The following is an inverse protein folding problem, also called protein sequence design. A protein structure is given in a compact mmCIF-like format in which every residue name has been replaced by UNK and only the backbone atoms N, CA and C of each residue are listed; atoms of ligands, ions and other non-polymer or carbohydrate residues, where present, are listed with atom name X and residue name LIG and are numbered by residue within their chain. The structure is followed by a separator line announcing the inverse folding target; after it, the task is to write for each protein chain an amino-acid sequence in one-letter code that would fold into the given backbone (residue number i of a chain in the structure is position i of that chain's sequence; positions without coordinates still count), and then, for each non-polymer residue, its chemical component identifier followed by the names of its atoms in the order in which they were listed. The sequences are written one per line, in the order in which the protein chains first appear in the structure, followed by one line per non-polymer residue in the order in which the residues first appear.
data_IF_352000217718
#
_entry.id   IF_352000217718
#
_cell.length_a   1.000
_cell.length_b   1.000
_cell.length_c   1.000
_cell.angle_alpha   90.00
_cell.angle_beta   90.00
_cell.angle_gamma   90.00
#
_symmetry.space_group_name_H-M   'P 1'
#
loop_
_entity.id
_entity.type
_entity.pdbx_description
1 polymer ?
#
# COMPACT_ATOMS: atom_id res chain seq x y z
N UNK A 1 8.88 44.74 -59.85
CA UNK A 1 9.81 44.63 -60.55
C UNK A 1 10.50 43.52 -60.52
N UNK A 2 10.51 42.30 -61.44
CA UNK A 2 11.12 41.46 -61.91
C UNK A 2 12.91 41.23 -61.65
N UNK A 3 13.37 40.34 -61.62
CA UNK A 3 13.87 38.90 -62.36
C UNK A 3 14.22 38.03 -61.53
N UNK A 4 14.35 36.76 -61.44
CA UNK A 4 14.61 35.93 -62.69
C UNK A 4 15.92 35.53 -62.74
N UNK A 5 16.60 34.81 -62.30
CA UNK A 5 17.64 33.77 -63.49
C UNK A 5 17.61 32.26 -62.75
N UNK A 6 17.62 31.48 -63.51
CA UNK A 6 17.61 29.91 -63.74
C UNK A 6 19.44 29.59 -63.67
N UNK A 7 19.70 28.42 -63.87
CA UNK A 7 20.79 27.50 -63.79
C UNK A 7 21.45 26.86 -62.90
N UNK A 8 22.49 25.82 -62.55
CA UNK A 8 21.56 24.68 -63.53
C UNK A 8 22.85 23.30 -62.38
N UNK A 9 22.98 22.21 -62.13
CA UNK A 9 23.30 21.25 -62.23
C UNK A 9 24.49 20.94 -61.84
N UNK A 10 24.42 19.97 -60.68
CA UNK A 10 25.50 19.10 -60.27
C UNK A 10 25.63 18.22 -59.19
N UNK A 11 25.66 17.15 -59.79
CA UNK A 11 26.19 15.51 -58.62
C UNK A 11 26.12 15.31 -57.47
N UNK A 12 25.63 14.32 -57.25
CA UNK A 12 25.13 13.61 -56.00
C UNK A 12 26.07 13.05 -54.95
N UNK A 13 25.43 13.32 -53.67
CA UNK A 13 26.02 12.49 -52.25
C UNK A 13 24.88 11.95 -51.84
N UNK A 14 25.03 10.34 -52.18
CA UNK A 14 23.97 9.41 -51.51
C UNK A 14 23.98 9.60 -49.82
N UNK A 15 23.73 10.03 -49.19
CA UNK A 15 23.50 10.12 -47.77
C UNK A 15 23.82 8.15 -46.80
N UNK A 16 24.71 8.31 -46.17
CA UNK A 16 25.03 6.16 -46.22
C UNK A 16 23.79 6.25 -45.27
N UNK A 17 23.29 4.77 -45.50
CA UNK A 17 22.77 3.98 -44.65
C UNK A 17 22.88 3.76 -43.59
N UNK A 18 22.73 4.16 -42.52
CA UNK A 18 22.57 3.62 -41.22
C UNK A 18 21.77 2.39 -40.76
N UNK A 19 22.44 1.02 -41.01
CA UNK A 19 22.32 -0.15 -40.43
C UNK A 19 22.11 0.10 -39.12
N UNK A 20 20.68 0.17 -38.81
CA UNK A 20 20.03 -0.43 -37.70
C UNK A 20 20.44 -1.78 -37.63
N UNK A 21 20.78 -2.15 -36.66
CA UNK A 21 20.91 -4.06 -36.07
C UNK A 21 19.77 -4.29 -35.78
N UNK A 22 18.82 -5.12 -36.23
CA UNK A 22 17.61 -5.60 -35.49
C UNK A 22 18.27 -6.31 -34.83
N UNK A 23 17.41 -6.80 -33.60
CA UNK A 23 18.13 -7.53 -32.39
C UNK A 23 17.34 -8.93 -32.54
N UNK A 24 18.49 -9.64 -32.58
CA UNK A 24 18.21 -11.06 -32.99
C UNK A 24 17.01 -12.15 -32.09
N UNK A 25 15.91 -11.69 -32.28
CA UNK A 25 14.75 -11.87 -32.02
C UNK A 25 13.57 -12.36 -33.43
N UNK A 26 14.27 -12.39 -34.24
CA UNK A 26 12.94 -12.63 -35.34
C UNK A 26 13.66 -14.33 -35.19
N UNK A 27 13.06 -15.43 -35.55
CA UNK A 27 13.07 -16.39 -35.29
C UNK A 27 12.59 -17.85 -34.74
N UNK A 28 11.39 -17.47 -33.97
CA UNK A 28 10.42 -18.47 -33.68
C UNK A 28 8.79 -18.17 -34.39
N UNK A 29 8.48 -18.89 -35.25
CA UNK A 29 7.12 -18.77 -34.91
C UNK A 29 6.34 -18.40 -33.88
N UNK A 30 5.44 -17.49 -33.78
CA UNK A 30 4.48 -17.11 -32.74
C UNK A 30 3.31 -18.34 -32.40
N UNK A 31 3.17 -19.03 -33.49
CA UNK A 31 2.31 -19.72 -33.58
C UNK A 31 1.96 -21.11 -33.06
N UNK A 32 3.23 -21.51 -32.36
CA UNK A 32 3.30 -22.41 -31.75
C UNK A 32 2.88 -22.77 -30.32
N UNK A 33 3.09 -21.34 -29.88
CA UNK A 33 3.21 -21.21 -27.64
C UNK A 33 1.67 -21.01 -27.38
N UNK A 34 0.83 -20.43 -28.77
CA UNK A 34 -0.86 -21.05 -28.35
C UNK A 34 -1.56 -22.13 -28.08
N UNK A 35 -0.87 -23.41 -28.23
CA UNK A 35 -1.36 -24.21 -28.14
C UNK A 35 -0.73 -25.45 -27.09
N UNK A 36 -0.46 -25.13 -26.16
CA UNK A 36 0.00 -25.62 -24.80
C UNK A 36 -0.20 -25.15 -23.58
N UNK A 37 -1.01 -24.05 -23.66
CA UNK A 37 -1.90 -23.53 -22.14
C UNK A 37 -3.10 -23.77 -21.76
N UNK A 38 -3.67 -25.04 -22.31
CA UNK A 38 -4.76 -25.71 -21.65
C UNK A 38 -4.48 -26.31 -20.55
N UNK A 39 -4.53 -25.08 -19.22
CA UNK A 39 -4.05 -25.78 -17.74
C UNK A 39 -5.20 -26.64 -17.06
N UNK A 40 -5.34 -27.82 -17.70
CA UNK A 40 -6.06 -28.93 -16.69
C UNK A 40 -5.22 -29.05 -15.31
N UNK A 41 -5.59 -28.22 -14.30
CA UNK A 41 -5.21 -28.52 -13.31
C UNK A 41 -4.13 -27.29 -12.27
N UNK A 42 -4.01 -27.19 -10.87
CA UNK A 42 -3.93 -25.93 -10.28
C UNK A 42 -2.49 -26.60 -10.03
N UNK A 43 -1.62 -27.27 -10.29
CA UNK A 43 -0.52 -28.14 -10.49
C UNK A 43 0.65 -27.39 -10.93
N UNK A 44 0.54 -26.80 -11.70
CA UNK A 44 1.49 -25.67 -12.93
C UNK A 44 1.75 -24.38 -12.21
N UNK A 45 0.92 -23.81 -11.27
CA UNK A 45 0.86 -22.37 -11.21
C UNK A 45 1.98 -22.42 -9.27
N UNK A 46 3.13 -21.81 -10.06
CA UNK A 46 3.59 -21.24 -8.35
C UNK A 46 2.81 -19.82 -7.72
N UNK A 47 3.38 -20.21 -6.59
CA UNK A 47 2.60 -19.08 -5.65
C UNK A 47 3.58 -18.01 -5.20
N UNK A 48 3.57 -16.79 -5.78
CA UNK A 48 4.64 -15.63 -5.18
C UNK A 48 3.75 -14.83 -4.06
N UNK A 49 5.35 -14.23 -3.63
CA UNK A 49 4.46 -13.64 -2.53
C UNK A 49 5.39 -12.00 -2.92
N UNK A 50 4.61 -10.95 -3.07
CA UNK A 50 5.15 -9.58 -3.31
C UNK A 50 4.80 -8.90 -2.26
N UNK A 51 6.39 -8.01 -1.47
CA UNK A 51 6.14 -6.66 -1.01
C UNK A 51 5.97 -5.36 -1.53
N UNK A 52 4.71 -4.48 -1.52
CA UNK A 52 4.96 -3.43 -2.56
C UNK A 52 4.67 -2.33 -1.61
N UNK A 53 5.23 -0.95 -2.11
CA UNK A 53 5.00 0.28 -1.07
C UNK A 53 3.85 1.15 -2.93
N UNK A 54 3.27 1.96 -2.13
CA UNK A 54 2.59 2.67 -2.81
C UNK A 54 2.26 4.40 -2.43
N UNK A 55 2.41 5.17 -3.12
CA UNK A 55 1.34 6.37 -2.54
C UNK A 55 0.31 6.49 -3.23
N UNK A 56 -0.78 6.49 -1.87
CA UNK A 56 -2.24 6.33 -2.04
C UNK A 56 -3.12 7.46 -2.49
N UNK A 57 -2.33 8.59 -2.70
CA UNK A 57 -2.88 9.87 -2.91
C UNK A 57 -3.93 10.30 -3.79
N UNK A 58 -3.62 9.28 -5.05
CA UNK A 58 -4.63 9.17 -6.13
C UNK A 58 -5.32 7.84 -6.31
N UNK A 59 -5.61 7.28 -5.31
CA UNK A 59 -6.30 5.67 -5.39
C UNK A 59 -7.13 5.60 -4.42
N UNK A 60 -8.63 4.72 -5.13
CA UNK A 60 -9.58 4.97 -3.88
C UNK A 60 -9.32 3.49 -3.01
N UNK A 61 -8.14 3.55 -2.82
CA UNK A 61 -7.99 2.23 -1.76
C UNK A 61 -7.20 0.79 -2.63
N UNK A 62 -6.69 -0.29 -1.64
CA UNK A 62 -6.08 -1.07 -2.67
C UNK A 62 -6.93 -1.76 -3.16
N UNK A 63 -8.31 -2.64 -2.61
CA UNK A 63 -9.13 -3.05 -3.32
C UNK A 63 -9.60 -2.74 -4.49
N UNK A 64 -10.13 -3.54 -5.40
CA UNK A 64 -10.96 -3.10 -6.68
C UNK A 64 -12.23 -2.98 -6.41
N UNK A 65 -12.50 -1.92 -7.11
CA UNK A 65 -13.90 -1.39 -7.28
C UNK A 65 -14.48 -1.05 -8.42
N UNK A 66 -15.41 -0.93 -8.74
CA UNK A 66 -16.38 -0.31 -9.79
C UNK A 66 -16.34 1.31 -10.23
N UNK A 67 -15.51 1.39 -11.09
CA UNK A 67 -15.64 3.12 -11.44
C UNK A 67 -14.76 3.64 -10.81
N UNK A 68 -13.31 2.96 -10.04
CA UNK A 68 -12.44 4.02 -9.45
C UNK A 68 -11.22 3.31 -9.12
N UNK A 69 -10.45 4.03 -9.79
CA UNK A 69 -8.84 3.35 -9.70
C UNK A 69 -7.99 2.96 -8.50
N UNK A 70 -7.66 1.63 -8.08
CA UNK A 70 -7.38 1.32 -7.14
C UNK A 70 -5.62 0.51 -7.92
N UNK A 71 -4.99 0.45 -6.21
CA UNK A 71 -3.75 -0.19 -6.82
C UNK A 71 -3.44 -1.56 -7.00
N UNK A 72 -4.91 -2.04 -6.66
CA UNK A 72 -4.87 -3.73 -6.90
C UNK A 72 -5.30 -3.79 -8.72
N UNK A 73 -5.97 -3.19 -8.58
CA UNK A 73 -6.38 -2.95 -10.21
C UNK A 73 -5.02 -2.51 -11.41
N UNK A 74 -4.46 -1.38 -11.16
CA UNK A 74 -2.92 -1.51 -11.54
C UNK A 74 -2.26 -2.32 -11.80
N UNK A 75 -1.89 -3.12 -10.27
CA UNK A 75 -1.42 -4.17 -10.23
C UNK A 75 -1.61 -5.60 -11.01
N UNK A 76 -3.11 -5.66 -11.15
CA UNK A 76 -3.59 -6.78 -11.86
C UNK A 76 -3.50 -6.79 -13.54
N UNK A 77 -3.39 -5.40 -13.52
CA UNK A 77 -3.12 -4.96 -15.26
C UNK A 77 -1.87 -5.49 -15.79
N UNK A 78 -1.15 -4.62 -14.73
CA UNK A 78 0.32 -5.00 -15.43
C UNK A 78 1.13 -6.53 -15.12
N UNK A 79 0.82 -7.28 -14.31
CA UNK A 79 0.52 -9.05 -14.54
C UNK A 79 0.11 -9.65 -16.00
N UNK A 80 -1.11 -9.01 -15.55
CA UNK A 80 -1.73 -9.78 -16.94
C UNK A 80 -1.54 -9.30 -18.13
N UNK A 81 -0.61 -8.41 -18.55
CA UNK A 81 0.28 -7.89 -19.88
C UNK A 81 1.54 -8.78 -19.72
N UNK A 82 2.18 -9.31 -18.30
CA UNK A 82 3.67 -9.97 -18.23
C UNK A 82 3.05 -11.32 -18.89
N UNK A 83 1.69 -11.91 -18.08
CA UNK A 83 1.60 -13.62 -18.03
C UNK A 83 0.85 -13.46 -19.08
N UNK A 84 0.43 -12.79 -19.78
CA UNK A 84 -0.89 -13.09 -21.17
C UNK A 84 -2.18 -13.64 -20.66
N UNK A 85 -2.52 -14.00 -19.50
CA UNK A 85 -3.45 -14.36 -18.54
C UNK A 85 -4.08 -13.46 -17.83
N UNK A 86 -5.35 -13.91 -17.08
CA UNK A 86 -5.94 -13.35 -16.11
C UNK A 86 -5.42 -13.72 -14.39
N UNK A 87 -4.62 -12.80 -14.04
CA UNK A 87 -3.44 -12.98 -12.25
C UNK A 87 -4.74 -12.10 -11.41
N UNK A 88 -5.08 -12.97 -10.34
CA UNK A 88 -6.20 -11.98 -8.96
C UNK A 88 -4.76 -12.10 -8.39
N UNK A 89 -4.70 -10.82 -7.50
CA UNK A 89 -3.86 -10.87 -6.07
C UNK A 89 -4.49 -10.84 -4.99
N UNK A 90 -4.43 -11.85 -3.86
CA UNK A 90 -4.88 -11.81 -2.65
C UNK A 90 -4.38 -10.41 -1.90
N UNK A 91 -4.20 -9.79 -0.57
CA UNK A 91 -3.91 -8.69 0.00
C UNK A 91 -4.14 -8.81 1.82
N UNK A 92 -2.81 -8.78 1.92
CA UNK A 92 -2.57 -8.76 3.54
C UNK A 92 -3.48 -8.21 4.36
N UNK A 93 -3.97 -6.77 3.95
CA UNK A 93 -4.77 -6.01 4.21
C UNK A 93 -5.51 -4.95 3.40
N UNK A 94 -6.54 -4.37 3.31
CA UNK A 94 -6.93 -3.24 3.02
C UNK A 94 -6.60 -2.71 3.21
N UNK A 95 -6.06 -1.34 2.55
CA UNK A 95 -6.37 0.04 2.66
C UNK A 95 -7.27 1.52 2.10
N UNK A 96 -7.46 1.82 2.88
CA UNK A 96 -8.89 2.71 2.78
C UNK A 96 -8.50 3.79 0.93
N UNK A 97 -9.24 4.18 0.66
CA UNK A 97 -8.63 5.43 -0.24
C UNK A 97 -7.89 6.80 0.54
N UNK A 98 -6.56 6.78 -0.15
CA UNK A 98 -5.76 7.92 0.14
C UNK A 98 -4.79 7.40 1.57
N UNK A 99 -4.65 5.77 1.71
CA UNK A 99 -3.95 5.41 2.77
C UNK A 99 -2.75 4.66 1.74
N UNK A 100 -1.45 4.94 2.38
CA UNK A 100 -0.57 4.80 1.67
C UNK A 100 0.12 3.32 2.33
N UNK A 101 1.02 2.92 1.98
CA UNK A 101 2.00 1.46 1.93
C UNK A 101 3.64 1.61 1.67
N UNK A 102 4.36 1.05 2.97
CA UNK A 102 5.54 1.01 2.42
C UNK A 102 5.74 -0.74 2.53
N UNK A 103 5.35 -1.16 2.87
CA UNK A 103 5.17 -2.39 3.26
C UNK A 103 3.45 -3.65 3.06
N UNK A 104 3.13 -3.13 2.08
CA UNK A 104 2.26 -4.24 1.86
C UNK A 104 2.06 -5.14 0.95
N UNK A 105 1.47 -6.11 1.75
CA UNK A 105 1.79 -7.88 0.94
C UNK A 105 0.95 -8.56 0.18
N UNK A 106 0.93 -8.71 -0.62
CA UNK A 106 0.20 -9.49 -1.82
C UNK A 106 0.64 -11.04 -2.46
N UNK A 107 -0.26 -11.99 -2.22
CA UNK A 107 0.03 -13.09 -3.07
C UNK A 107 -0.74 -13.70 -3.86
N UNK A 108 -0.15 -14.12 -5.21
CA UNK A 108 -0.71 -14.62 -6.36
C UNK A 108 -0.30 -15.70 -6.97
N UNK A 109 -0.75 -16.38 -7.87
CA UNK A 109 -0.65 -17.70 -8.50
C UNK A 109 -0.41 -17.53 -9.94
N UNK A 110 0.86 -17.96 -10.88
CA UNK A 110 1.27 -17.58 -12.13
C UNK A 110 1.64 -18.31 -12.37
N UNK A 111 2.17 -19.31 -13.72
CA UNK A 111 2.99 -20.16 -14.22
C UNK A 111 4.40 -19.51 -14.37
N UNK A 112 5.34 -20.44 -14.23
CA UNK A 112 6.63 -20.44 -13.28
C UNK A 112 7.59 -20.06 -14.35
N UNK A 113 6.94 -18.98 -15.51
CA UNK A 113 7.66 -18.41 -16.71
C UNK A 113 9.05 -17.31 -16.14
N UNK A 114 9.33 -16.65 -14.94
CA UNK A 114 10.09 -15.40 -14.78
C UNK A 114 10.40 -16.09 -13.09
N UNK A 115 11.45 -16.13 -12.45
CA UNK A 115 12.12 -16.15 -10.79
C UNK A 115 11.63 -15.05 -10.85
N UNK A 116 11.38 -14.94 -9.30
CA UNK A 116 10.98 -13.56 -8.31
C UNK A 116 11.78 -12.37 -8.83
N UNK A 117 12.96 -12.56 -8.30
CA UNK A 117 13.82 -11.18 -9.65
C UNK A 117 13.38 -10.44 -10.67
N UNK A 118 13.23 -11.75 -11.70
CA UNK A 118 12.97 -11.41 -12.79
C UNK A 118 11.42 -11.03 -12.83
N UNK A 119 10.20 -11.55 -12.33
CA UNK A 119 8.96 -10.82 -11.93
C UNK A 119 9.24 -8.98 -11.08
N UNK A 120 10.01 -9.04 -10.46
CA UNK A 120 10.01 -7.51 -9.39
C UNK A 120 10.39 -6.73 -10.79
N UNK A 121 11.44 -7.31 -11.14
CA UNK A 121 11.96 -6.06 -12.51
C UNK A 121 11.03 -5.86 -13.30
N UNK A 122 10.59 -6.63 -13.88
CA UNK A 122 9.56 -6.79 -15.09
C UNK A 122 8.58 -5.77 -14.39
N UNK A 123 7.92 -6.30 -13.32
CA UNK A 123 7.07 -5.70 -12.66
C UNK A 123 7.30 -3.73 -12.74
N UNK A 124 8.60 -3.12 -11.58
CA UNK A 124 8.89 -1.89 -11.81
C UNK A 124 9.36 -1.23 -12.56
N UNK A 125 9.48 -1.80 -13.89
CA UNK A 125 10.07 -1.05 -14.95
C UNK A 125 8.46 -1.22 -15.86
N UNK A 126 7.36 -1.47 -15.37
CA UNK A 126 5.69 -0.90 -16.33
C UNK A 126 4.81 -0.17 -14.89
N UNK A 127 5.08 -0.52 -13.66
CA UNK A 127 4.30 0.18 -12.92
C UNK A 127 4.18 1.56 -12.83
N UNK A 128 3.31 2.29 -12.68
CA UNK A 128 3.50 4.06 -12.54
C UNK A 128 4.69 4.39 -11.29
N UNK A 129 5.41 5.46 -11.35
CA UNK A 129 6.03 5.86 -9.63
C UNK A 129 5.84 5.73 -9.21
N UNK A 130 4.23 5.84 -8.86
CA UNK A 130 3.64 5.67 -7.20
C UNK A 130 3.39 4.54 -6.68
N UNK A 131 3.72 3.28 -7.52
CA UNK A 131 3.75 1.53 -7.16
C UNK A 131 5.25 1.31 -7.39
N UNK A 132 5.60 0.70 -6.26
CA UNK A 132 6.77 0.04 -6.42
C UNK A 132 6.94 -1.32 -6.17
N UNK A 133 7.76 -2.34 -6.62
CA UNK A 133 7.71 -3.61 -6.11
C UNK A 133 8.63 -4.01 -4.98
N UNK A 134 9.25 -3.58 -3.70
CA UNK A 134 10.52 -4.04 -3.43
C UNK A 134 10.91 -5.09 -3.12
N UNK A 135 9.86 -5.98 -2.55
CA UNK A 135 10.69 -7.94 -2.55
C UNK A 135 9.56 -8.98 -3.41
N UNK A 136 9.95 -9.43 -4.24
CA UNK A 136 9.22 -10.89 -5.01
C UNK A 136 10.01 -12.49 -4.36
N UNK A 137 9.29 -12.70 -3.80
CA UNK A 137 9.76 -14.46 -3.27
C UNK A 137 8.58 -15.24 -3.65
N UNK A 138 8.89 -16.99 -4.17
CA UNK A 138 8.16 -17.79 -3.83
C UNK A 138 7.82 -17.96 -2.86
N UNK A 139 6.50 -18.81 -2.35
CA UNK A 139 6.06 -19.36 -1.22
C UNK A 139 5.51 -20.25 -1.30
N UNK A 140 5.18 -21.57 -0.15
CA UNK A 140 4.47 -22.70 -0.40
C UNK A 140 2.79 -22.62 -0.99
N UNK A 141 2.75 -23.41 -1.57
CA UNK A 141 1.55 -23.43 -2.09
C UNK A 141 0.09 -23.35 -1.54
N UNK A 142 0.36 -23.55 -0.14
CA UNK A 142 -0.81 -23.28 0.73
C UNK A 142 -0.98 -22.07 1.68
N UNK A 143 0.31 -20.95 1.21
CA UNK A 143 0.40 -20.03 2.00
C UNK A 143 -0.58 -19.13 1.96
N UNK A 144 -0.64 -18.70 2.59
CA UNK A 144 -2.10 -17.15 2.72
C UNK A 144 -1.69 -15.69 3.04
N UNK A 145 -1.25 -14.80 2.39
CA UNK A 145 -0.79 -13.62 2.34
C UNK A 145 -1.41 -12.81 3.81
N UNK A 146 -3.38 -13.01 3.89
CA UNK A 146 -4.03 -12.77 5.09
C UNK A 146 -4.21 -13.44 6.42
N UNK A 147 -3.94 -14.91 5.62
CA UNK A 147 -4.50 -15.65 7.17
C UNK A 147 -2.95 -15.93 7.98
N UNK A 148 -2.26 -15.70 7.19
CA UNK A 148 -0.64 -16.41 7.56
C UNK A 148 0.05 -15.01 8.47
N UNK A 149 -0.37 -14.17 8.55
CA UNK A 149 -0.28 -12.75 8.97
C UNK A 149 -0.33 -12.61 10.31
N UNK A 150 0.74 -12.14 11.13
CA UNK A 150 1.06 -12.43 12.68
C UNK A 150 0.67 -10.88 13.29
N UNK A 151 1.08 -9.93 12.10
CA UNK A 151 0.84 -8.27 13.01
C UNK A 151 1.07 -8.01 11.75
N UNK A 152 0.69 -6.55 12.11
CA UNK A 152 0.88 -5.05 10.82
C UNK A 152 1.43 -4.10 12.05
N UNK A 153 2.46 -3.49 11.42
CA UNK A 153 2.57 -2.68 11.38
C UNK A 153 2.19 -1.29 10.83
N UNK A 154 1.45 -0.11 11.28
CA UNK A 154 1.30 1.03 10.88
C UNK A 154 2.00 2.04 11.58
N UNK A 155 2.16 3.11 10.49
CA UNK A 155 2.34 4.79 11.28
C UNK A 155 0.77 5.56 11.02
N UNK A 156 0.94 6.76 11.78
CA UNK A 156 -0.14 7.78 11.51
C UNK A 156 0.82 9.20 11.73
N UNK A 157 1.04 10.20 10.49
CA UNK A 157 1.59 11.56 10.85
C UNK A 157 0.59 12.13 11.03
N UNK A 158 0.78 13.23 11.99
CA UNK A 158 0.26 14.64 12.17
C UNK A 158 1.55 15.57 12.27
N UNK A 159 0.99 16.44 11.43
CA UNK A 159 1.96 18.07 11.28
C UNK A 159 1.23 18.69 12.73
N UNK A 160 2.11 19.07 13.32
CA UNK A 160 1.57 20.24 14.82
C UNK A 160 2.18 21.36 14.58
N UNK A 161 2.83 22.02 13.57
CA UNK A 161 3.64 22.86 13.48
C UNK A 161 2.61 24.24 13.31
N UNK A 162 3.09 25.31 13.96
CA UNK A 162 2.39 26.50 13.81
C UNK A 162 1.84 27.00 12.41
N UNK A 163 2.50 26.41 11.10
CA UNK A 163 2.37 26.48 9.65
C UNK A 163 2.78 25.35 9.24
N UNK A 164 1.64 24.93 8.00
CA UNK A 164 1.49 23.62 7.76
C UNK A 164 2.56 23.08 6.46
N UNK A 165 3.41 22.34 7.20
CA UNK A 165 4.55 21.87 6.21
C UNK A 165 3.69 21.54 4.74
N UNK A 166 4.22 21.99 3.73
CA UNK A 166 3.83 22.31 2.19
C UNK A 166 4.17 20.75 1.72
N UNK A 167 5.25 20.06 2.18
CA UNK A 167 5.71 19.20 1.38
C UNK A 167 5.04 17.38 2.30
N UNK A 168 4.81 17.45 3.34
CA UNK A 168 3.77 16.80 4.21
C UNK A 168 2.17 16.81 3.83
N UNK A 169 1.86 17.38 3.45
CA UNK A 169 0.60 18.30 2.72
C UNK A 169 -0.17 16.64 2.21
N UNK A 170 0.25 15.61 1.77
CA UNK A 170 -0.02 14.63 0.93
C UNK A 170 -0.21 12.88 2.41
N UNK A 171 1.08 13.42 3.24
CA UNK A 171 1.49 12.25 4.21
C UNK A 171 1.64 12.95 5.81
N UNK A 172 0.64 13.95 5.88
CA UNK A 172 0.37 14.05 7.05
C UNK A 172 -1.04 14.77 7.24
N UNK A 173 -1.70 14.92 8.72
CA UNK A 173 -2.71 15.51 8.60
C UNK A 173 -2.50 16.37 9.68
N UNK A 174 -2.95 17.70 8.81
CA UNK A 174 -2.36 19.57 9.55
C UNK A 174 -3.15 19.10 10.56
N UNK A 175 -2.63 19.76 12.01
CA UNK A 175 -3.15 20.09 13.63
C UNK A 175 -2.69 21.47 13.82
N UNK A 176 -3.72 22.63 13.52
CA UNK A 176 -3.23 24.08 14.10
C UNK A 176 -2.95 23.46 15.64
N UNK A 177 -4.00 23.49 16.30
CA UNK A 177 -3.55 23.60 17.78
C UNK A 177 -2.96 22.91 18.22
N UNK A 178 -2.19 23.23 19.41
CA UNK A 178 -1.47 22.36 20.41
C UNK A 178 -1.61 20.99 20.74
N UNK A 179 -0.95 20.07 20.43
CA UNK A 179 -1.39 18.75 21.08
C UNK A 179 -0.27 18.31 22.38
N UNK A 180 -0.69 17.77 23.28
CA UNK A 180 -0.23 17.75 24.26
C UNK A 180 0.50 16.12 24.46
N UNK A 181 1.26 16.08 23.76
CA UNK A 181 1.81 14.64 23.15
C UNK A 181 2.35 13.60 24.49
N UNK A 182 2.46 13.93 25.78
CA UNK A 182 2.07 13.06 26.94
C UNK A 182 0.63 12.67 27.29
N UNK A 183 0.36 13.41 27.28
CA UNK A 183 -1.81 13.27 27.69
C UNK A 183 -2.28 11.91 26.50
N UNK A 184 -1.99 12.52 25.21
CA UNK A 184 -1.80 11.50 24.08
C UNK A 184 -1.22 9.81 24.16
N UNK A 185 -0.13 9.97 24.77
CA UNK A 185 0.90 8.39 24.83
C UNK A 185 -0.06 7.80 26.47
N UNK A 186 -0.25 8.96 27.36
CA UNK A 186 -0.96 8.16 28.29
C UNK A 186 -2.64 7.64 28.10
N UNK A 187 -2.98 8.25 27.12
CA UNK A 187 -4.59 8.04 26.61
C UNK A 187 -4.44 6.41 25.99
N UNK A 188 -2.83 6.89 24.93
CA UNK A 188 -3.01 5.14 23.92
C UNK A 188 -2.58 4.39 24.74
N UNK A 189 -2.03 4.83 25.97
CA UNK A 189 -1.66 2.95 27.01
C UNK A 189 -2.95 2.08 26.89
N UNK A 190 -4.06 2.66 27.22
CA UNK A 190 -5.35 2.03 27.44
C UNK A 190 -5.76 1.05 26.70
N UNK A 191 -5.51 1.25 24.94
CA UNK A 191 -5.44 0.49 23.98
C UNK A 191 -4.79 -0.82 23.85
N UNK A 192 -3.86 -0.70 24.50
CA UNK A 192 -2.80 -2.10 24.37
C UNK A 192 -3.13 -2.91 25.03
N UNK A 193 -3.07 -4.18 24.59
CA UNK A 193 -4.49 -4.99 24.93
C UNK A 193 -4.75 -5.98 23.80
N UNK A 194 -5.52 -6.97 24.32
CA UNK A 194 -6.41 -7.32 23.92
C UNK A 194 -8.06 -6.91 24.21
N UNK A 195 -8.91 -6.47 23.49
CA UNK A 195 -10.09 -5.42 23.24
C UNK A 195 -11.07 -5.63 22.59
N UNK A 196 -12.13 -5.17 22.84
CA UNK A 196 -13.18 -5.06 22.20
C UNK A 196 -12.99 -4.01 21.34
N UNK A 197 -12.74 -3.52 19.71
CA UNK A 197 -12.23 -2.21 19.62
C UNK A 197 -14.16 -1.77 18.91
N UNK A 198 -14.91 -1.92 19.16
CA UNK A 198 -16.40 -1.29 18.43
C UNK A 198 -16.04 -0.24 18.62
N UNK A 199 -16.08 0.77 19.09
CA UNK A 199 -16.37 1.78 19.32
C UNK A 199 -15.27 2.48 18.21
N UNK A 200 -14.22 2.03 17.59
CA UNK A 200 -13.34 2.74 16.85
C UNK A 200 -13.76 1.88 15.45
N UNK A 201 -14.58 1.11 15.05
CA UNK A 201 -15.09 0.80 14.19
C UNK A 201 -16.23 1.26 13.40
N UNK A 202 -15.72 1.79 12.01
CA UNK A 202 -16.85 2.48 11.37
C UNK A 202 -17.91 1.49 10.73
N UNK A 203 -19.30 2.15 10.90
CA UNK A 203 -20.32 1.41 10.34
C UNK A 203 -20.38 1.10 9.00
N UNK A 204 -20.93 -0.06 8.71
CA UNK A 204 -21.21 -0.45 7.62
C UNK A 204 -20.17 -1.56 7.17
N UNK A 205 -19.61 -2.46 8.71
CA UNK A 205 -18.54 -2.80 8.35
C UNK A 205 -18.69 -4.45 8.99
N UNK A 206 -18.94 -5.38 7.92
CA UNK A 206 -19.60 -7.06 8.31
C UNK A 206 -17.99 -7.47 9.05
N UNK A 207 -18.45 -7.90 10.14
CA UNK A 207 -16.68 -8.99 10.13
C UNK A 207 -17.50 -9.47 11.37
N UNK A 208 -16.81 -10.78 11.63
CA UNK A 208 -17.13 -11.87 12.45
C UNK A 208 -16.86 -11.48 14.10
N UNK A 209 -15.56 -10.74 13.96
CA UNK A 209 -15.56 -10.38 15.29
C UNK A 209 -14.40 -8.77 15.59
N UNK A 210 -14.89 -8.37 16.77
CA UNK A 210 -14.77 -6.65 16.80
C UNK A 210 -12.99 -7.17 17.45
N UNK A 211 -13.14 -7.73 18.32
CA UNK A 211 -12.16 -8.03 19.15
C UNK A 211 -10.40 -8.09 18.58
N UNK A 212 -9.50 -7.55 19.14
CA UNK A 212 -8.22 -7.09 18.42
C UNK A 212 -7.10 -7.29 19.55
N UNK A 213 -6.14 -7.48 19.06
CA UNK A 213 -4.95 -7.27 20.20
C UNK A 213 -3.85 -6.08 19.46
N UNK A 214 -3.72 -5.20 19.91
CA UNK A 214 -2.71 -4.23 20.24
C UNK A 214 -1.49 -4.71 20.89
N UNK A 215 -0.42 -4.78 20.43
CA UNK A 215 0.61 -5.20 20.67
C UNK A 215 1.58 -3.93 21.68
N UNK A 216 1.42 -2.73 20.68
CA UNK A 216 2.35 -1.52 21.09
C UNK A 216 1.56 -0.40 20.14
N UNK A 217 1.22 0.50 21.04
CA UNK A 217 0.92 1.97 20.82
C UNK A 217 1.44 3.11 20.82
N UNK A 218 2.01 3.56 20.55
CA UNK A 218 3.34 4.79 21.03
C UNK A 218 3.31 5.91 20.23
N UNK A 219 3.09 7.38 20.71
CA UNK A 219 3.47 8.45 20.07
C UNK A 219 4.46 8.85 20.51
N UNK A 220 5.15 9.26 19.13
CA UNK A 220 6.73 9.96 19.16
C UNK A 220 6.77 11.35 18.71
N UNK A 221 6.98 12.24 19.01
CA UNK A 221 7.54 13.61 18.80
C UNK A 221 8.73 13.90 17.75
N UNK A 222 9.21 14.65 16.70
CA UNK A 222 10.77 15.11 16.50
C UNK A 222 10.08 16.57 15.47
N UNK A 223 10.23 17.19 16.55
CA UNK A 223 10.28 18.67 16.15
C UNK A 223 8.89 19.07 15.76
N UNK A 224 7.95 19.35 14.84
CA UNK A 224 6.24 19.60 14.23
C UNK A 224 5.91 18.33 14.37
N UNK A 225 6.42 17.18 14.18
CA UNK A 225 5.72 16.03 13.68
C UNK A 225 5.46 14.93 14.15
N UNK A 226 4.15 14.94 14.69
CA UNK A 226 3.93 13.45 15.76
C UNK A 226 3.76 12.53 14.57
N UNK A 227 4.30 11.26 15.03
CA UNK A 227 4.01 10.17 14.23
C UNK A 227 3.53 8.83 15.83
N UNK A 228 2.22 8.25 15.50
CA UNK A 228 1.75 7.31 16.28
C UNK A 228 2.41 5.83 15.23
N UNK A 229 3.10 4.77 16.11
CA UNK A 229 2.85 3.93 15.92
C UNK A 229 2.06 2.54 16.61
N UNK A 230 1.55 1.67 15.32
CA UNK A 230 0.59 0.83 15.45
C UNK A 230 0.96 -0.43 15.47
N UNK A 231 1.62 -1.41 16.37
CA UNK A 231 1.67 -2.97 16.07
C UNK A 231 0.17 -3.80 16.40
N UNK A 232 -0.12 -4.21 15.56
CA UNK A 232 -1.57 -5.13 16.37
C UNK A 232 -1.53 -6.41 15.26
N UNK A 233 -2.02 -7.76 15.51
CA UNK A 233 -3.07 -8.53 15.07
C UNK A 233 -3.41 -8.37 13.80
N UNK A 234 -4.01 -7.38 13.67
CA UNK A 234 -5.45 -7.20 13.02
C UNK A 234 -6.07 -5.47 13.06
N UNK A 235 -6.30 -4.86 12.33
CA UNK A 235 -7.44 -3.78 12.29
C UNK A 235 -8.87 -3.65 11.90
N UNK A 236 -9.64 -3.00 12.13
CA UNK A 236 -11.33 -2.82 11.89
C UNK A 236 -11.01 -1.93 10.91
N UNK A 237 -12.40 -1.68 10.00
CA UNK A 237 -12.36 -0.64 9.34
C UNK A 237 -12.41 0.65 9.84
N UNK A 238 -11.59 1.52 9.44
CA UNK A 238 -11.12 2.80 9.55
C UNK A 238 -10.53 2.73 11.59
N UNK A 239 -10.40 1.71 12.15
CA UNK A 239 -10.38 1.37 13.53
C UNK A 239 -8.69 2.28 14.16
N UNK A 240 -7.84 2.32 13.48
CA UNK A 240 -6.38 3.53 13.37
C UNK A 240 -6.79 4.38 13.54
N UNK A 241 -7.59 5.40 12.07
CA UNK A 241 -7.85 6.34 11.72
C UNK A 241 -8.68 6.88 13.07
N UNK A 242 -9.44 6.17 13.86
CA UNK A 242 -10.72 6.37 14.81
C UNK A 242 -10.07 6.63 15.94
N UNK A 243 -8.86 5.45 16.06
CA UNK A 243 -8.40 5.80 17.40
C UNK A 243 -7.35 7.45 17.80
N UNK A 244 -6.79 7.76 16.24
CA UNK A 244 -5.83 9.05 16.13
C UNK A 244 -7.02 9.89 16.48
N UNK A 245 -8.36 10.14 15.93
CA UNK A 245 -8.84 11.28 16.00
C UNK A 245 -9.35 11.36 17.63
N UNK A 246 -9.39 10.11 18.47
CA UNK A 246 -9.79 10.42 19.76
C UNK A 246 -8.39 10.93 20.30
N UNK A 247 -7.26 10.14 20.02
CA UNK A 247 -5.97 10.45 20.70
C UNK A 247 -5.81 12.02 20.70
N UNK A 248 -6.14 12.60 18.95
CA UNK A 248 -5.98 14.76 19.01
C UNK A 248 -7.13 14.77 20.09
N UNK A 249 -7.89 14.44 20.28
CA UNK A 249 -8.79 15.20 20.97
C UNK A 249 -8.35 15.05 22.79
N UNK A 250 -7.48 13.99 22.92
CA UNK A 250 -7.01 14.09 23.74
C UNK A 250 -5.94 15.13 23.99
N UNK A 251 -4.95 15.24 23.40
CA UNK A 251 -4.07 16.23 22.96
C UNK A 251 -4.52 17.26 23.12
N UNK A 252 -5.37 17.92 22.94
CA UNK A 252 -6.45 19.24 22.53
C UNK A 252 -6.87 19.44 24.31
N UNK A 253 -6.92 18.47 24.99
CA UNK A 253 -7.32 18.55 26.37
C UNK A 253 -9.09 18.48 26.02
N UNK A 254 -9.21 18.20 25.14
CA UNK A 254 -11.40 18.15 24.69
C UNK A 254 -11.85 16.60 25.80
N UNK A 255 -11.06 15.75 25.81
CA UNK A 255 -11.44 14.44 27.16
C UNK A 255 -10.20 14.14 27.38
N UNK A 256 -10.60 14.03 28.94
CA UNK A 256 -9.30 13.01 29.71
C UNK A 256 -8.45 11.63 29.08
N UNK A 257 -7.58 11.94 29.49
CA UNK A 257 -6.64 10.52 28.95
C UNK A 257 -7.49 9.23 29.63
N UNK A 258 -7.75 9.20 30.76
CA UNK A 258 -8.58 7.65 31.45
C UNK A 258 -10.38 7.57 30.69
N UNK A 259 -10.28 8.61 29.95
CA UNK A 259 -12.01 8.62 29.34
C UNK A 259 -11.36 7.59 27.84
N UNK A 260 -10.40 7.71 27.52
CA UNK A 260 -10.48 6.66 26.00
C UNK A 260 -10.42 5.35 26.36
N UNK A 261 -10.16 4.99 27.89
CA UNK A 261 -10.73 3.37 28.30
C UNK A 261 -12.08 3.28 28.28
N UNK A 262 -12.97 4.65 28.68
CA UNK A 262 -14.43 4.66 28.77
C UNK A 262 -14.98 4.28 27.48
N UNK A 263 -14.08 5.36 26.65
CA UNK A 263 -14.82 5.25 25.49
C UNK A 263 -14.63 3.48 24.73
N UNK A 264 -13.64 2.96 24.86
CA UNK A 264 -13.54 1.72 24.44
C UNK A 264 -14.29 0.69 25.00
N UNK A 265 -14.69 0.81 26.49
CA UNK A 265 -15.64 0.34 27.21
C UNK A 265 -16.99 0.03 26.37
N UNK A 266 -17.71 1.35 25.98
CA UNK A 266 -18.88 1.73 25.95
C UNK A 266 -19.33 1.07 24.30
N UNK A 267 -18.36 0.66 23.36
CA UNK A 267 -18.50 -0.21 22.11
C UNK A 267 -19.48 0.82 21.27
N UNK A 268 -19.46 2.05 21.75
CA UNK A 268 -20.14 2.71 21.06
C UNK A 268 -19.42 3.56 19.92
N UNK A 269 -19.76 3.65 18.75
CA UNK A 269 -18.89 4.72 17.81
C UNK A 269 -18.86 5.92 17.96
N UNK A 270 -20.17 6.79 18.23
CA UNK A 270 -20.43 8.06 18.29
C UNK A 270 -19.31 8.47 19.40
N UNK A 271 -19.21 7.81 20.75
CA UNK A 271 -18.61 8.68 22.00
C UNK A 271 -16.68 8.49 21.37
N UNK A 272 -16.41 8.05 20.10
CA UNK A 272 -14.78 8.01 19.56
C UNK A 272 -14.60 9.33 19.00
N UNK A 273 -13.51 9.91 18.91
CA UNK A 273 -13.35 11.09 18.06
C UNK A 273 -13.86 10.95 16.44
N UNK A 274 -13.39 11.84 15.63
CA UNK A 274 -13.44 12.10 14.34
C UNK A 274 -12.54 10.98 13.31
N UNK A 275 -13.15 10.41 12.82
CA UNK A 275 -11.94 9.47 11.87
C UNK A 275 -11.26 10.47 11.08
N UNK A 276 -9.88 10.42 11.46
CA UNK A 276 -8.52 11.12 11.26
C UNK A 276 -8.80 11.20 9.74
N UNK A 277 -7.98 11.80 8.76
CA UNK A 277 -7.93 12.50 7.21
C UNK A 277 -7.13 10.74 6.85
N UNK A 278 -7.17 10.45 5.75
CA UNK A 278 -6.77 9.07 5.36
C UNK A 278 -5.05 9.32 4.82
N UNK A 279 -4.48 10.64 4.77
CA UNK A 279 -3.33 10.68 3.76
C UNK A 279 -1.78 10.44 5.05
N UNK A 280 -2.35 10.71 6.66
CA UNK A 280 -1.47 10.70 7.49
C UNK A 280 -1.72 9.19 7.79
N UNK A 281 -1.79 8.19 7.04
CA UNK A 281 -1.90 6.71 7.20
C UNK A 281 -0.97 6.25 6.69
N UNK A 282 -0.47 5.17 6.87
CA UNK A 282 1.00 3.79 6.17
C UNK A 282 0.99 2.74 6.72
N UNK A 283 0.60 2.04 6.23
CA UNK A 283 1.02 0.38 6.23
C UNK A 283 2.17 0.21 5.73
N UNK A 284 3.38 0.11 7.07
CA UNK A 284 4.67 -0.48 7.01
C UNK A 284 5.48 -1.39 7.05
N UNK A 285 4.99 -2.27 7.68
CA UNK A 285 4.99 -3.41 7.65
C UNK A 285 3.94 -4.84 7.78
N UNK A 286 3.91 -5.62 7.09
CA UNK A 286 3.67 -6.80 7.70
C UNK A 286 4.23 -8.09 7.86
N UNK A 287 3.40 -8.73 9.16
CA UNK A 287 4.77 -9.81 9.84
C UNK A 287 4.43 -11.24 9.73
N UNK A 288 5.09 -11.64 9.40
CA UNK A 288 4.61 -13.12 8.83
C UNK A 288 6.00 -13.89 10.08
N UNK A 289 5.16 -15.42 9.84
CA UNK A 289 6.43 -16.33 10.92
C UNK A 289 7.96 -16.44 10.91
N UNK A 290 8.08 -16.56 9.56
CA UNK A 290 9.41 -16.78 9.17
C UNK A 290 10.04 -15.50 7.97
N UNK A 291 9.47 -14.41 8.72
CA UNK A 291 10.23 -12.94 8.11
C UNK A 291 11.60 -13.14 8.69
N UNK A 292 13.02 -13.37 8.47
CA UNK A 292 14.40 -13.23 8.18
C UNK A 292 14.92 -12.20 8.80
N UNK A 293 13.83 -10.92 8.96
CA UNK A 293 13.91 -9.79 9.51
C UNK A 293 13.50 -10.00 11.03
N UNK A 294 14.01 -10.80 12.07
CA UNK A 294 13.14 -11.28 13.24
C UNK A 294 13.30 -10.01 13.64
N UNK A 295 12.36 -9.94 14.93
CA UNK A 295 11.69 -8.93 16.02
C UNK A 295 12.99 -8.54 16.99
N UNK A 296 14.39 -7.66 16.41
CA UNK A 296 14.82 -7.04 16.89
C UNK A 296 14.46 -5.49 17.08
N UNK A 297 13.45 -5.49 18.07
CA UNK A 297 13.09 -4.21 18.55
C UNK A 297 14.55 -3.52 19.06
#
# INVERSE_FOLDING_TARGET
VKSGVRLSDGSGVQPGSLFFAEPLWSGLPICSLQRWFVVKGDSLLQNYMLILAYDGTYYHGFQLQKNALTVQEVLENKLNKIYKIKIRVEVAGRTDAGVHARGQAVNLFAPPLLTPLQLLRALNRILPADIAILKAKTVPQDFHVRRDARAKIYTYTIDNGRIADVFQRYYAWYVHAPLHTEAMQEGARFLVGRHDFKAFQSANSVVKTTVRTLFSLQVKQKNHLLTVYFKGDGFLYKMVRSIIGTLVDVGRRKIEPREVLAILKSRERQRAGRTAPAKGLCLEKVLYRDSPDGDRT
#
